data_IF_077015817295
#
_entry.id   IF_077015817295
#
_cell.length_a   1.000
_cell.length_b   1.000
_cell.length_c   1.000
_cell.angle_alpha   90.00
_cell.angle_beta   90.00
_cell.angle_gamma   90.00
#
_symmetry.space_group_name_H-M   'P 1'
#
loop_
_entity.id
_entity.type
_entity.pdbx_description
1 polymer ?
#
# COMPACT_ATOMS: atom_id res chain seq x y z
N UNK A 1 -8.14 24.98 2.83
CA UNK A 1 -7.30 25.10 3.98
C UNK A 1 -7.36 24.23 5.36
N UNK A 2 -8.34 23.77 5.63
CA UNK A 2 -8.55 23.39 7.28
C UNK A 2 -7.42 22.08 7.39
N UNK A 3 -7.30 21.38 5.96
CA UNK A 3 -6.93 19.82 5.96
C UNK A 3 -5.49 20.20 5.85
N UNK A 4 -4.82 21.28 4.75
CA UNK A 4 -3.21 21.52 4.92
C UNK A 4 -2.74 21.55 6.51
N UNK A 5 -3.48 21.96 7.36
CA UNK A 5 -3.05 22.55 8.53
C UNK A 5 -3.21 21.35 9.35
N UNK A 6 -4.08 19.80 9.36
CA UNK A 6 -3.82 18.59 9.65
C UNK A 6 -2.48 18.26 9.32
N UNK A 7 -1.80 17.97 8.33
CA UNK A 7 -0.81 17.07 7.25
C UNK A 7 0.71 18.32 8.13
N UNK A 8 0.06 19.28 8.12
CA UNK A 8 1.61 19.88 8.74
C UNK A 8 1.85 20.04 10.27
N UNK A 9 0.80 19.38 11.12
CA UNK A 9 0.85 18.66 12.38
C UNK A 9 1.26 17.40 12.34
N UNK A 10 0.99 16.79 11.32
CA UNK A 10 1.36 15.20 11.21
C UNK A 10 3.52 14.73 11.56
N UNK A 11 3.46 14.29 13.04
CA UNK A 11 4.93 13.73 12.84
C UNK A 11 5.46 13.31 11.64
N UNK A 12 4.60 12.63 11.04
CA UNK A 12 4.88 11.49 10.06
C UNK A 12 6.06 12.18 8.60
N UNK A 13 5.61 13.89 8.48
CA UNK A 13 6.45 14.45 7.40
C UNK A 13 7.51 15.42 8.00
N UNK A 14 8.37 15.64 7.71
CA UNK A 14 9.81 16.47 7.73
C UNK A 14 9.08 17.94 6.99
N UNK A 15 8.61 17.76 6.19
CA UNK A 15 8.17 18.57 4.80
C UNK A 15 6.96 18.43 3.72
N UNK A 16 5.74 19.36 3.49
CA UNK A 16 5.22 19.39 3.02
C UNK A 16 5.39 20.82 1.84
N UNK A 17 5.23 19.99 0.34
CA UNK A 17 5.64 20.81 -0.92
C UNK A 17 4.10 20.99 -2.11
N UNK A 18 3.72 21.70 -2.60
CA UNK A 18 3.00 21.67 -3.40
C UNK A 18 3.45 21.45 -4.82
N UNK A 19 2.86 20.45 -5.71
CA UNK A 19 3.91 20.34 -6.73
C UNK A 19 2.27 20.31 -8.11
N UNK A 20 2.84 20.36 -8.88
CA UNK A 20 2.25 20.69 -10.45
C UNK A 20 2.83 18.91 -11.26
N UNK A 21 1.94 18.39 -11.28
CA UNK A 21 2.45 17.22 -11.79
C UNK A 21 1.97 17.64 -13.84
N UNK A 22 2.90 17.74 -14.10
CA UNK A 22 2.90 18.11 -15.82
C UNK A 22 2.17 16.82 -16.24
N UNK A 23 1.95 16.97 -17.55
CA UNK A 23 1.38 15.61 -17.89
C UNK A 23 2.58 15.01 -18.24
N UNK A 24 2.11 13.86 -17.60
CA UNK A 24 3.46 12.69 -17.60
C UNK A 24 3.78 11.90 -18.62
N UNK A 25 2.63 11.61 -18.96
CA UNK A 25 1.96 11.08 -20.81
C UNK A 25 3.11 11.55 -21.54
N UNK A 26 2.94 13.00 -21.82
CA UNK A 26 4.32 13.54 -22.60
C UNK A 26 5.69 13.45 -22.33
N UNK A 27 6.01 13.28 -20.86
CA UNK A 27 7.59 12.83 -20.65
C UNK A 27 7.73 11.46 -21.39
N UNK A 28 6.77 10.36 -21.10
CA UNK A 28 7.03 9.00 -21.56
C UNK A 28 6.67 8.90 -22.46
N UNK A 29 6.26 9.55 -23.54
CA UNK A 29 5.92 8.91 -24.92
C UNK A 29 7.09 9.65 -25.30
N UNK A 30 7.75 10.74 -25.80
CA UNK A 30 8.61 11.59 -26.04
C UNK A 30 10.04 11.55 -25.88
N UNK A 31 10.36 10.90 -24.95
CA UNK A 31 11.28 11.08 -24.39
C UNK A 31 12.23 9.68 -25.40
N UNK A 32 11.38 8.72 -25.88
CA UNK A 32 11.40 7.44 -26.51
C UNK A 32 11.44 6.20 -25.41
N UNK A 33 12.40 6.47 -24.15
CA UNK A 33 13.19 5.75 -23.09
C UNK A 33 11.86 5.38 -22.42
N UNK A 34 10.92 6.09 -22.00
CA UNK A 34 9.77 6.58 -21.01
C UNK A 34 10.74 7.56 -19.95
N UNK A 35 11.89 7.95 -19.57
CA UNK A 35 12.47 8.47 -18.61
C UNK A 35 11.43 9.88 -18.49
N UNK A 36 11.91 9.91 -16.75
CA UNK A 36 11.41 10.87 -16.04
C UNK A 36 12.35 11.86 -15.62
N UNK A 37 12.05 13.55 -15.51
CA UNK A 37 13.28 14.10 -15.06
C UNK A 37 12.45 15.02 -13.93
N UNK A 38 13.12 14.56 -12.64
CA UNK A 38 12.46 14.61 -11.28
C UNK A 38 13.27 15.84 -10.60
N UNK A 39 12.89 16.66 -10.00
CA UNK A 39 13.17 17.85 -9.10
C UNK A 39 13.07 17.67 -8.04
N UNK A 40 13.56 17.93 -6.73
CA UNK A 40 13.44 17.50 -5.29
C UNK A 40 13.59 18.54 -4.68
N UNK A 41 12.67 19.34 -3.25
CA UNK A 41 14.06 20.19 -2.50
C UNK A 41 14.48 19.64 -1.44
N UNK A 42 15.63 20.36 -1.81
CA UNK A 42 16.86 20.20 -0.76
C UNK A 42 18.15 19.30 -1.77
N UNK A 43 17.02 18.83 -3.38
CA UNK A 43 18.32 18.43 -3.92
C UNK A 43 18.64 18.75 -5.18
N UNK A 44 19.74 19.92 -5.19
CA UNK A 44 20.46 20.36 -6.39
C UNK A 44 20.25 20.04 -8.05
N UNK A 45 20.41 18.85 -8.30
CA UNK A 45 21.09 18.13 -9.61
C UNK A 45 19.13 17.59 -9.89
N UNK A 46 18.66 17.82 -11.14
CA UNK A 46 17.29 17.15 -11.65
C UNK A 46 18.14 15.46 -11.63
N UNK A 47 16.47 14.71 -11.54
CA UNK A 47 17.09 13.23 -10.88
C UNK A 47 16.47 12.57 -12.25
N UNK A 48 17.27 11.49 -13.07
CA UNK A 48 16.75 11.11 -14.19
C UNK A 48 16.08 9.65 -13.79
N UNK A 49 14.82 9.15 -13.76
CA UNK A 49 14.03 8.02 -13.44
C UNK A 49 14.12 7.38 -14.44
N UNK A 50 14.68 5.78 -14.66
CA UNK A 50 14.61 5.46 -15.53
C UNK A 50 13.81 4.13 -15.60
N UNK A 51 12.71 3.84 -16.87
CA UNK A 51 11.64 2.72 -16.51
C UNK A 51 12.24 1.69 -16.60
N UNK A 52 11.48 0.94 -15.35
CA UNK A 52 12.03 -0.36 -15.31
C UNK A 52 10.43 -1.64 -15.02
N UNK A 53 9.46 -0.87 -15.24
CA UNK A 53 7.84 -1.40 -15.52
C UNK A 53 6.77 -0.18 -15.90
N UNK A 54 6.24 -0.62 -16.60
CA UNK A 54 5.11 0.66 -17.21
C UNK A 54 4.01 0.20 -17.84
N UNK A 55 2.76 0.30 -17.29
CA UNK A 55 1.74 -0.09 -17.49
C UNK A 55 0.88 1.12 -17.83
N UNK A 56 0.71 0.95 -19.20
CA UNK A 56 -0.22 2.47 -19.54
C UNK A 56 -1.63 2.92 -20.45
N UNK A 57 -2.42 2.60 -20.50
CA UNK A 57 -3.90 2.99 -20.63
C UNK A 57 -3.73 4.17 -21.51
N UNK A 58 -3.79 5.56 -20.77
CA UNK A 58 -4.01 6.37 -20.59
C UNK A 58 -3.34 7.60 -19.86
N UNK A 59 -3.30 8.98 -20.42
CA UNK A 59 -3.05 9.81 -19.51
C UNK A 59 -3.66 10.12 -18.08
N UNK A 60 -4.60 9.38 -18.10
CA UNK A 60 -5.53 9.53 -16.81
C UNK A 60 -5.32 8.07 -15.67
N UNK A 61 -4.97 6.38 -16.42
CA UNK A 61 -4.81 5.85 -15.85
C UNK A 61 -3.28 4.98 -16.63
N UNK A 62 -2.58 4.73 -15.38
CA UNK A 62 -1.23 4.50 -15.80
C UNK A 62 -0.29 4.24 -14.56
N UNK A 63 0.47 2.97 -14.61
CA UNK A 63 1.51 2.63 -13.40
C UNK A 63 3.19 2.83 -14.02
N UNK A 64 3.47 3.74 -13.36
CA UNK A 64 5.49 3.70 -13.84
C UNK A 64 5.75 3.42 -12.80
N UNK A 65 7.26 2.60 -12.75
CA UNK A 65 8.00 2.33 -11.54
C UNK A 65 9.16 2.30 -12.58
N UNK A 66 10.53 3.14 -11.89
CA UNK A 66 11.55 3.10 -12.14
C UNK A 66 12.75 3.84 -11.45
N UNK A 67 14.30 3.36 -11.60
CA UNK A 67 15.30 3.33 -10.66
C UNK A 67 16.14 4.78 -10.88
N UNK A 68 16.26 5.27 -10.03
CA UNK A 68 17.19 6.71 -10.17
C UNK A 68 18.10 6.58 -11.21
N UNK A 69 19.03 7.19 -12.02
CA UNK A 69 19.89 7.49 -12.75
C UNK A 69 21.10 7.76 -11.84
N UNK A 70 22.37 6.73 -11.85
CA UNK A 70 23.52 7.61 -11.01
C UNK A 70 23.20 7.45 -9.23
N UNK A 71 22.11 6.47 -8.75
CA UNK A 71 21.62 7.28 -7.32
C UNK A 71 21.24 5.66 -6.83
N UNK A 72 20.91 5.22 -5.91
CA UNK A 72 20.42 3.82 -5.33
C UNK A 72 18.96 5.05 -4.76
N UNK A 73 18.01 4.58 -5.43
CA UNK A 73 16.91 5.23 -5.33
C UNK A 73 15.76 4.55 -6.23
N UNK A 74 14.73 4.61 -6.33
CA UNK A 74 13.35 4.35 -7.29
C UNK A 74 12.43 5.75 -7.04
N UNK A 75 11.77 5.99 -8.49
CA UNK A 75 10.66 6.27 -8.15
C UNK A 75 9.17 5.34 -8.72
N UNK A 76 7.49 5.67 -8.48
CA UNK A 76 6.84 4.64 -8.78
C UNK A 76 5.64 5.42 -8.64
N UNK A 77 5.18 6.17 -9.58
CA UNK A 77 3.70 6.93 -9.91
C UNK A 77 2.57 5.83 -10.12
N UNK A 78 2.03 6.38 -9.88
CA UNK A 78 0.52 5.91 -10.07
C UNK A 78 -0.87 6.97 -10.74
N UNK A 79 -1.30 6.43 -11.38
CA UNK A 79 -2.73 7.33 -11.97
C UNK A 79 -3.69 6.53 -12.17
N UNK A 80 -5.25 7.52 -11.74
CA UNK A 80 -6.42 6.93 -11.85
C UNK A 80 -7.31 8.06 -11.89
N UNK A 81 -8.23 8.43 -12.95
CA UNK A 81 -8.53 9.05 -13.49
C UNK A 81 -7.87 10.55 -13.53
N UNK A 82 -6.82 10.90 -13.64
CA UNK A 82 -6.16 12.09 -13.84
C UNK A 82 -5.68 12.53 -12.54
N UNK A 83 -5.86 11.98 -11.66
CA UNK A 83 -5.27 11.59 -10.34
C UNK A 83 -4.00 10.97 -10.17
N UNK A 84 -2.55 11.43 -9.96
CA UNK A 84 -1.45 10.88 -9.83
C UNK A 84 -0.88 11.09 -8.24
N UNK A 85 -0.93 9.67 -8.21
CA UNK A 85 0.37 9.70 -7.08
C UNK A 85 1.21 8.77 -6.99
N UNK A 86 1.95 8.62 -6.23
CA UNK A 86 3.21 8.01 -6.31
C UNK A 86 4.31 8.11 -5.06
N UNK A 87 5.50 7.06 -4.98
CA UNK A 87 6.39 7.42 -3.49
C UNK A 87 8.08 7.39 -4.94
N UNK A 88 8.48 8.45 -3.95
CA UNK A 88 10.00 8.32 -4.18
C UNK A 88 11.14 8.18 -3.27
N UNK A 89 11.73 7.26 -3.20
CA UNK A 89 13.00 7.07 -2.65
C UNK A 89 14.25 7.23 -2.76
N UNK A 90 14.84 7.78 -2.34
CA UNK A 90 16.54 8.15 -2.78
C UNK A 90 17.52 8.65 -1.89
N UNK A 91 18.58 8.01 -1.59
CA UNK A 91 19.60 8.21 -0.34
C UNK A 91 19.18 8.43 1.09
N UNK A 92 18.03 7.08 1.03
CA UNK A 92 17.11 7.28 2.74
C UNK A 92 16.80 8.57 2.99
N UNK A 93 16.06 9.29 1.88
CA UNK A 93 14.86 10.43 1.58
C UNK A 93 13.34 9.47 0.91
N UNK A 94 12.64 9.74 1.80
CA UNK A 94 10.98 9.27 1.09
C UNK A 94 9.92 10.08 1.32
N UNK A 95 9.72 10.69 -0.43
CA UNK A 95 8.55 11.35 -0.47
C UNK A 95 7.75 10.79 -1.13
N UNK A 96 6.11 11.20 -0.31
CA UNK A 96 4.78 10.80 -1.24
C UNK A 96 4.67 11.43 -2.05
N UNK A 97 3.60 11.32 -2.88
CA UNK A 97 3.04 12.35 -3.96
C UNK A 97 1.54 12.16 -3.31
N UNK A 98 0.64 13.02 -2.99
CA UNK A 98 -0.69 12.99 -2.55
C UNK A 98 -1.29 13.85 -3.53
N UNK A 99 -2.56 13.27 -4.59
CA UNK A 99 -3.34 13.96 -5.45
C UNK A 99 -4.18 15.14 -4.63
N UNK A 100 -4.43 16.14 -5.06
CA UNK A 100 -5.54 17.23 -4.29
C UNK A 100 -6.36 16.91 -5.52
N UNK A 101 -6.00 17.32 -6.78
CA UNK A 101 -6.77 17.67 -7.91
C UNK A 101 -6.08 17.32 -9.01
N UNK A 102 -6.99 17.10 -10.34
CA UNK A 102 -6.14 16.91 -11.43
C UNK A 102 -4.47 17.87 -11.56
N UNK A 103 -3.52 17.37 -12.27
CA UNK A 103 -2.15 17.60 -12.37
C UNK A 103 -1.62 18.49 -10.91
N UNK A 104 -2.51 18.59 -9.73
CA UNK A 104 -1.82 18.89 -9.09
C UNK A 104 -1.42 18.24 -7.53
N UNK A 105 -0.64 18.00 -6.98
CA UNK A 105 -0.58 17.08 -5.43
C UNK A 105 0.29 18.09 -4.81
N UNK A 106 0.30 16.78 -3.18
CA UNK A 106 1.30 17.68 -2.38
C UNK A 106 2.46 16.54 -2.31
N UNK A 107 3.81 17.22 -2.43
CA UNK A 107 4.69 16.28 -2.38
C UNK A 107 5.36 16.70 -0.51
N UNK A 108 5.10 15.22 0.30
CA UNK A 108 5.34 15.23 1.53
C UNK A 108 6.57 14.27 1.60
N UNK A 109 7.56 14.78 2.24
CA UNK A 109 9.22 14.34 2.98
C UNK A 109 8.25 13.69 4.15
N UNK A 110 8.95 12.50 4.28
CA UNK A 110 8.35 11.22 5.36
C UNK A 110 9.94 11.43 6.44
N UNK A 111 9.26 11.61 7.49
CA UNK A 111 10.10 11.28 9.02
C UNK A 111 10.71 9.83 8.78
N UNK A 112 11.75 9.31 8.07
CA UNK A 112 12.03 8.01 8.04
C UNK A 112 12.84 8.05 9.89
N UNK A 113 12.44 8.49 10.38
CA UNK A 113 12.47 7.95 12.26
C UNK A 113 11.17 7.37 12.60
N UNK A 114 10.15 7.72 12.16
CA UNK A 114 8.71 6.91 11.93
C UNK A 114 8.70 5.70 11.24
N UNK A 115 9.53 5.46 10.47
CA UNK A 115 9.08 4.07 9.39
C UNK A 115 10.35 3.18 10.37
N UNK A 116 11.42 3.37 11.10
CA UNK A 116 12.37 2.07 11.27
C UNK A 116 11.73 1.54 12.94
N UNK A 117 10.26 2.05 13.32
CA UNK A 117 9.79 1.88 14.51
C UNK A 117 8.50 0.61 14.01
N UNK A 118 8.55 0.60 12.50
CA UNK A 118 7.01 -0.79 12.75
C UNK A 118 8.22 -2.08 12.54
N UNK A 119 7.14 -2.57 13.74
CA UNK A 119 7.16 -3.99 13.73
C UNK A 119 6.07 -5.22 12.98
N UNK A 120 6.20 -5.84 12.06
CA UNK A 120 5.60 -7.17 11.26
C UNK A 120 5.19 -7.91 12.33
N UNK A 121 3.99 -8.15 12.63
CA UNK A 121 3.27 -9.23 13.44
C UNK A 121 3.17 -10.41 12.30
N UNK A 122 3.68 -11.34 12.76
CA UNK A 122 2.91 -12.59 12.03
C UNK A 122 1.31 -12.54 12.40
N UNK A 123 0.81 -13.07 11.16
CA UNK A 123 -0.39 -13.17 11.09
C UNK A 123 -0.89 -14.57 12.15
N UNK A 124 -2.09 -14.28 12.83
CA UNK A 124 -2.83 -14.98 14.09
C UNK A 124 -3.05 -16.37 13.26
N UNK A 125 -2.57 -17.81 13.44
CA UNK A 125 -3.09 -18.98 13.15
C UNK A 125 -2.34 -19.59 12.21
N UNK A 126 -1.05 -19.68 12.51
CA UNK A 126 -0.27 -20.76 11.32
C UNK A 126 -0.53 -22.08 11.82
N UNK A 127 -1.22 -22.89 11.26
CA UNK A 127 -1.31 -23.82 10.86
C UNK A 127 -0.48 -24.15 9.97
N UNK A 128 0.55 -25.44 10.34
CA UNK A 128 1.63 -25.97 9.49
C UNK A 128 0.91 -26.19 8.31
N UNK A 129 1.46 -25.34 7.41
CA UNK A 129 1.54 -25.11 5.69
C UNK A 129 2.01 -26.87 5.60
N UNK A 130 1.40 -27.73 4.71
CA UNK A 130 1.94 -28.84 4.26
C UNK A 130 2.30 -28.86 2.57
N UNK A 131 3.77 -28.66 2.88
CA UNK A 131 4.07 -28.15 1.45
C UNK A 131 3.57 -29.79 0.68
N UNK A 132 2.25 -29.28 -0.14
CA UNK A 132 1.82 -30.12 -1.17
C UNK A 132 2.71 -30.65 -2.71
N UNK A 133 3.58 -30.11 -2.63
CA UNK A 133 5.09 -30.33 -3.35
C UNK A 133 4.36 -30.47 -4.99
N UNK A 134 4.45 -29.77 -5.65
CA UNK A 134 3.82 -30.33 -6.88
C UNK A 134 2.85 -29.29 -7.82
N UNK A 135 2.51 -28.11 -7.81
CA UNK A 135 1.88 -27.44 -8.52
C UNK A 135 2.67 -27.17 -9.54
N UNK A 136 2.31 -28.05 -10.81
CA UNK A 136 2.49 -28.02 -12.21
C UNK A 136 2.63 -26.96 -12.56
N UNK A 137 3.27 -25.55 -12.94
CA UNK A 137 3.18 -24.48 -13.75
C UNK A 137 2.42 -25.06 -14.58
N UNK A 138 1.13 -25.20 -15.01
CA UNK A 138 0.61 -25.60 -15.84
C UNK A 138 0.43 -24.40 -17.35
N UNK A 139 1.44 -24.15 -18.29
CA UNK A 139 1.78 -23.27 -19.28
C UNK A 139 0.20 -22.88 -19.75
N UNK A 140 0.19 -21.35 -20.24
CA UNK A 140 -0.57 -20.76 -21.08
C UNK A 140 -1.79 -20.20 -20.53
N UNK A 141 -2.06 -20.22 -19.19
CA UNK A 141 -3.65 -19.97 -18.91
C UNK A 141 -3.57 -18.65 -19.30
N UNK A 142 -4.85 -18.19 -19.27
CA UNK A 142 -5.39 -16.86 -19.39
C UNK A 142 -4.95 -16.32 -17.92
N UNK A 143 -4.39 -14.78 -17.39
CA UNK A 143 -4.02 -14.51 -16.14
C UNK A 143 -5.41 -14.75 -15.41
N UNK A 144 -5.20 -15.26 -14.02
CA UNK A 144 -5.91 -14.96 -12.90
C UNK A 144 -6.63 -13.74 -12.40
N UNK A 145 -7.88 -13.40 -12.26
CA UNK A 145 -7.94 -12.03 -11.71
C UNK A 145 -8.38 -12.30 -10.73
N UNK A 146 -7.90 -11.23 -9.77
CA UNK A 146 -8.28 -11.69 -8.56
C UNK A 146 -8.84 -9.77 -8.02
N UNK A 147 -10.26 -9.78 -7.69
CA UNK A 147 -11.46 -8.97 -7.85
C UNK A 147 -10.87 -8.17 -5.95
N UNK A 148 -10.22 -6.91 -5.66
CA UNK A 148 -9.77 -6.58 -4.44
C UNK A 148 -10.78 -5.25 -4.11
N UNK A 149 -11.81 -4.92 -2.96
CA UNK A 149 -12.08 -4.19 -2.43
C UNK A 149 -11.52 -3.11 -1.50
N UNK A 150 -11.69 -2.33 -1.29
CA UNK A 150 -10.78 -1.31 -0.35
C UNK A 150 -12.27 -0.70 0.49
N UNK A 151 -11.92 -1.03 1.42
CA UNK A 151 -13.22 0.38 2.33
C UNK A 151 -11.55 0.87 2.97
N UNK A 152 -12.77 2.12 4.17
CA UNK A 152 -12.19 3.04 4.89
C UNK A 152 -12.89 3.39 5.95
N UNK A 153 -12.24 3.89 7.24
CA UNK A 153 -13.33 4.01 8.06
C UNK A 153 -13.00 5.64 8.18
N UNK A 154 -14.05 6.56 8.79
CA UNK A 154 -14.21 7.61 8.98
C UNK A 154 -12.47 8.11 9.65
N UNK A 155 -11.94 7.50 10.13
CA UNK A 155 -10.39 8.30 10.87
C UNK A 155 -9.57 8.27 10.01
N UNK A 156 -9.74 7.99 8.46
CA UNK A 156 -9.01 8.38 7.12
C UNK A 156 -9.29 9.39 6.77
N UNK A 157 -10.50 9.70 6.90
CA UNK A 157 -10.91 11.51 6.82
C UNK A 157 -9.76 12.62 7.01
N UNK A 158 -9.47 11.97 8.34
CA UNK A 158 -8.20 12.98 9.25
C UNK A 158 -6.99 13.14 8.80
N UNK A 159 -6.54 11.78 7.80
CA UNK A 159 -4.92 12.01 7.11
C UNK A 159 -5.93 12.14 5.81
N UNK A 160 -6.27 11.51 5.19
CA UNK A 160 -6.72 11.56 3.82
C UNK A 160 -8.09 12.52 3.05
N UNK A 161 -7.55 13.54 2.46
CA UNK A 161 -8.92 14.28 1.78
C UNK A 161 -9.82 13.46 0.66
N UNK A 162 -9.05 12.92 0.01
CA UNK A 162 -9.72 11.70 -0.80
C UNK A 162 -9.27 10.25 -0.81
N UNK A 163 -9.76 10.06 -0.10
CA UNK A 163 -9.90 8.63 0.67
C UNK A 163 -10.00 7.59 -0.92
N UNK A 164 -10.43 8.01 -1.62
CA UNK A 164 -10.87 6.98 -2.84
C UNK A 164 -9.78 6.88 -3.95
N UNK A 165 -9.52 8.28 -4.10
CA UNK A 165 -8.18 8.75 -4.70
C UNK A 165 -6.64 7.97 -4.26
N UNK A 166 -6.58 8.39 -2.35
CA UNK A 166 -5.93 7.38 -2.00
C UNK A 166 -5.59 6.05 -2.33
N UNK A 167 -6.84 5.07 -2.16
CA UNK A 167 -6.98 3.58 -2.52
C UNK A 167 -6.36 3.56 -3.92
N UNK A 168 -6.90 3.85 -4.42
CA UNK A 168 -6.45 3.63 -6.22
C UNK A 168 -4.98 3.64 -6.11
N UNK A 169 -4.38 4.74 -5.15
CA UNK A 169 -3.02 4.85 -5.27
C UNK A 169 -2.10 3.77 -4.60
N UNK A 170 -2.71 3.34 -3.81
CA UNK A 170 -2.72 2.34 -2.25
C UNK A 170 -2.26 0.99 -3.36
N UNK A 171 -3.50 0.61 -4.15
CA UNK A 171 -3.78 -0.60 -4.76
C UNK A 171 -3.07 -0.95 -5.80
N UNK A 172 -2.67 0.75 -6.80
CA UNK A 172 -1.28 0.37 -7.70
C UNK A 172 0.14 -0.30 -6.80
N UNK A 173 0.36 0.07 -5.62
CA UNK A 173 1.72 -1.13 -4.82
C UNK A 173 1.18 -2.06 -4.91
N UNK A 174 0.93 -3.13 -5.16
CA UNK A 174 0.47 -3.94 -6.38
C UNK A 174 0.93 -4.58 -7.66
N UNK A 175 1.19 -3.55 -8.37
CA UNK A 175 1.47 -3.92 -9.75
C UNK A 175 3.23 -4.71 -9.96
N UNK A 176 3.98 -4.14 -8.36
CA UNK A 176 5.71 -4.72 -8.91
C UNK A 176 5.26 -6.20 -8.34
N UNK A 177 3.93 -6.63 -7.83
CA UNK A 177 3.72 -8.07 -7.12
C UNK A 177 3.39 -8.72 -8.53
N UNK A 178 2.41 -8.15 -9.60
CA UNK A 178 2.70 -8.67 -10.11
C UNK A 178 3.06 -9.29 -11.83
N UNK A 179 4.22 -8.07 -11.62
CA UNK A 179 5.38 -7.65 -12.71
C UNK A 179 5.81 -9.13 -12.47
N UNK A 180 6.21 -9.86 -10.98
CA UNK A 180 7.59 -9.96 -10.89
C UNK A 180 6.82 -11.90 -11.22
N UNK A 181 5.29 -12.02 -10.74
CA UNK A 181 4.48 -13.32 -11.52
C UNK A 181 4.61 -13.72 -12.86
N UNK A 182 5.25 -13.10 -13.43
CA UNK A 182 5.39 -13.32 -15.45
C UNK A 182 3.62 -13.13 -15.61
N UNK A 183 2.84 -11.81 -14.99
CA UNK A 183 1.34 -12.14 -15.52
C UNK A 183 0.87 -13.31 -15.14
N UNK A 184 0.50 -14.18 -14.46
CA UNK A 184 -0.35 -14.76 -14.28
C UNK A 184 -1.21 -14.65 -12.97
N UNK A 185 -0.73 -13.84 -12.43
CA UNK A 185 -1.81 -13.11 -11.39
C UNK A 185 -2.10 -11.48 -11.94
N UNK A 186 -3.41 -11.30 -12.16
CA UNK A 186 -3.62 -9.64 -11.93
C UNK A 186 -4.49 -9.36 -10.97
N UNK A 187 -4.20 -8.34 -10.46
CA UNK A 187 -5.51 -7.52 -9.18
C UNK A 187 -6.54 -6.45 -10.27
N UNK A 188 -7.62 -6.57 -9.84
CA UNK A 188 -8.53 -5.27 -10.42
C UNK A 188 -9.58 -5.19 -8.94
N UNK A 189 -9.34 -3.63 -8.55
CA UNK A 189 -10.23 -3.08 -8.00
C UNK A 189 -11.86 -2.41 -8.28
N UNK A 190 -12.84 -3.41 -7.36
CA UNK A 190 -13.77 -3.71 -7.74
C UNK A 190 -14.65 -2.95 -7.32
N UNK A 191 -13.69 -1.91 -5.97
CA UNK A 191 -14.73 -0.84 -5.39
C UNK A 191 -14.24 -0.14 -4.32
N UNK A 192 -14.21 1.25 -3.87
CA UNK A 192 -13.58 1.54 -2.84
C UNK A 192 -14.60 2.27 -1.96
N UNK A 193 -14.94 1.76 -0.97
CA UNK A 193 -16.45 2.08 -0.35
C UNK A 193 -15.95 3.01 1.70
N UNK A 194 -16.42 3.62 1.97
CA UNK A 194 -16.49 4.01 3.24
C UNK A 194 -17.09 3.01 4.39
N UNK A 195 -16.57 2.59 5.37
CA UNK A 195 -17.67 1.75 6.74
C UNK A 195 -17.88 3.14 7.45
N UNK A 196 -18.77 3.55 7.80
CA UNK A 196 -19.21 4.56 8.39
C UNK A 196 -19.40 3.98 9.82
N UNK A 197 -19.74 3.04 10.05
CA UNK A 197 -20.38 2.49 11.21
C UNK A 197 -19.58 1.22 11.96
N UNK A 198 -17.94 1.69 11.70
CA UNK A 198 -16.84 0.79 11.68
C UNK A 198 -16.52 1.63 13.19
N UNK A 199 -16.41 1.11 14.24
CA UNK A 199 -15.41 1.78 14.95
C UNK A 199 -13.88 0.66 15.51
N UNK A 200 -12.91 1.42 15.23
CA UNK A 200 -11.32 0.92 14.98
C UNK A 200 -11.31 0.57 16.38
N UNK A 201 -10.90 -0.53 17.23
CA UNK A 201 -10.31 -0.79 18.50
C UNK A 201 -8.94 -0.32 18.37
N UNK A 202 -8.83 0.52 19.23
CA UNK A 202 -7.61 1.56 19.93
C UNK A 202 -6.64 0.75 20.58
N UNK A 203 -5.24 0.18 20.26
CA UNK A 203 -4.00 -0.62 20.02
C UNK A 203 -4.82 -2.00 20.45
N UNK A 204 -5.68 -2.46 19.31
CA UNK A 204 -5.77 -3.76 19.77
C UNK A 204 -6.28 -4.41 17.89
N UNK A 205 -5.20 -4.44 16.99
CA UNK A 205 -5.46 -4.69 15.63
C UNK A 205 -6.10 -6.30 15.37
N UNK A 206 -6.09 -6.86 16.40
CA UNK A 206 -6.57 -8.33 16.40
C UNK A 206 -8.35 -8.46 16.41
N UNK A 207 -8.26 -7.57 17.87
CA UNK A 207 -9.95 -7.48 18.01
C UNK A 207 -10.41 -6.53 16.42
N UNK A 208 -9.76 -5.48 15.86
CA UNK A 208 -10.31 -4.46 15.18
C UNK A 208 -10.23 -5.97 14.10
N UNK A 209 -9.11 -6.61 13.33
CA UNK A 209 -9.66 -7.65 12.50
C UNK A 209 -10.63 -8.42 12.84
N UNK A 210 -10.86 -9.02 13.91
CA UNK A 210 -11.94 -9.89 13.99
C UNK A 210 -13.40 -9.27 14.02
N UNK A 211 -13.47 -7.98 14.53
CA UNK A 211 -14.68 -7.07 14.23
C UNK A 211 -14.69 -6.67 12.72
N UNK A 212 -14.06 -6.54 11.84
CA UNK A 212 -14.12 -6.74 10.93
C UNK A 212 -14.38 -7.56 9.68
N UNK A 213 -13.83 -8.92 10.33
CA UNK A 213 -14.64 -10.02 9.42
C UNK A 213 -15.47 -10.99 9.89
N UNK A 214 -16.45 -10.21 10.72
CA UNK A 214 -16.84 -10.50 11.86
C UNK A 214 -18.58 -9.93 10.99
N UNK A 215 -17.91 -8.68 10.31
CA UNK A 215 -19.07 -6.95 10.19
C UNK A 215 -19.90 -7.57 9.23
N UNK A 216 -21.00 -7.80 9.07
CA UNK A 216 -22.18 -7.64 8.31
C UNK A 216 -22.45 -7.38 7.30
N UNK A 217 -22.29 -6.09 7.38
CA UNK A 217 -22.10 -4.90 6.24
C UNK A 217 -20.80 -4.38 5.36
N UNK A 218 -19.58 -5.50 5.79
CA UNK A 218 -18.10 -5.80 5.24
C UNK A 218 -18.57 -7.03 4.13
N UNK A 219 -19.45 -8.01 4.85
CA UNK A 219 -19.67 -9.16 3.74
C UNK A 219 -20.83 -8.84 3.07
N UNK A 220 -21.74 -7.97 3.17
CA UNK A 220 -22.44 -7.03 2.35
C UNK A 220 -21.59 -6.36 0.92
N UNK A 221 -21.02 -5.32 0.98
CA UNK A 221 -20.23 -5.08 0.66
C UNK A 221 -19.57 -6.34 -0.14
N UNK A 222 -18.45 -6.87 0.24
CA UNK A 222 -17.63 -8.04 -0.78
C UNK A 222 -18.79 -8.77 -1.50
N UNK A 223 -19.69 -9.35 -1.47
CA UNK A 223 -20.77 -9.52 -2.52
C UNK A 223 -21.46 -8.69 -3.24
N UNK A 224 -21.79 -7.60 -2.98
CA UNK A 224 -21.99 -6.88 -3.67
C UNK A 224 -21.18 -6.03 -5.02
N UNK A 225 -19.89 -6.10 -4.31
CA UNK A 225 -19.28 -6.24 -5.35
C UNK A 225 -18.13 -7.05 -6.31
N UNK A 226 -18.11 -8.26 -5.93
CA UNK A 226 -18.03 -9.62 -6.28
C UNK A 226 -16.44 -9.54 -6.00
N UNK A 227 -16.23 -9.04 -4.26
CA UNK A 227 -14.67 -9.06 -4.50
C UNK A 227 -14.47 -10.45 -3.87
N UNK A 228 -13.33 -10.50 -4.12
CA UNK A 228 -12.26 -11.94 -4.07
C UNK A 228 -11.32 -11.52 -2.48
N UNK A 229 -11.01 -10.73 -2.53
CA UNK A 229 -10.20 -10.07 -1.09
C UNK A 229 -10.84 -8.80 -1.01
N UNK A 230 -10.83 -8.48 0.44
CA UNK A 230 -11.13 -7.12 1.29
C UNK A 230 -10.02 -6.66 2.18
N UNK A 231 -9.34 -5.13 1.67
CA UNK A 231 -8.77 -4.46 2.67
C UNK A 231 -9.42 -3.26 3.25
N UNK A 232 -9.20 -3.13 4.50
CA UNK A 232 -9.41 -2.08 5.55
C UNK A 232 -8.41 -1.32 5.52
N UNK A 233 -9.08 0.20 5.07
CA UNK A 233 -7.61 1.52 5.63
C UNK A 233 -8.40 1.98 6.83
N UNK A 234 -7.54 2.32 7.76
CA UNK A 234 -7.46 2.73 9.06
C UNK A 234 -6.63 3.65 9.60
N UNK A 235 -7.17 4.60 10.42
CA UNK A 235 -6.11 5.31 10.93
C UNK A 235 -6.58 5.33 12.66
N UNK A 236 -5.56 4.44 13.19
CA UNK A 236 -5.64 3.67 14.22
C UNK A 236 -5.50 5.03 15.64
N UNK A 237 -3.94 5.63 15.20
CA UNK A 237 -3.98 6.24 16.06
C UNK A 237 -3.08 8.07 15.47
N UNK A 238 -4.50 8.61 15.44
CA UNK A 238 -4.56 9.81 14.73
C UNK A 238 -4.16 10.96 15.33
N UNK A 239 -3.28 10.80 17.04
CA UNK A 239 -2.82 11.73 17.45
C UNK A 239 -1.27 11.34 17.54
N UNK A 240 -0.59 10.58 17.19
CA UNK A 240 0.60 10.00 17.39
C UNK A 240 1.45 9.21 16.06
N UNK A 241 0.31 9.13 15.29
CA UNK A 241 0.58 8.63 13.82
C UNK A 241 2.21 7.42 13.35
N UNK A 242 1.65 6.27 14.45
CA UNK A 242 2.27 5.21 15.57
C UNK A 242 1.70 3.82 14.94
N UNK A 243 0.67 3.60 14.17
CA UNK A 243 0.15 2.50 14.33
C UNK A 243 -0.66 2.03 14.96
N UNK A 244 -1.23 0.31 14.99
CA UNK A 244 -1.38 -0.17 16.40
C UNK A 244 -0.61 -0.24 17.77
N UNK A 245 -0.60 0.15 18.54
CA UNK A 245 0.45 -0.18 19.75
C UNK A 245 -0.03 -1.56 20.33
N UNK A 246 0.83 -2.58 20.35
CA UNK A 246 0.20 -3.76 20.78
C UNK A 246 1.50 -4.14 21.81
N UNK A 247 1.77 -4.58 23.09
CA UNK A 247 2.31 -5.07 24.36
C UNK A 247 2.98 -6.91 23.76
N UNK A 248 4.29 -6.31 23.75
CA UNK A 248 5.24 -7.39 23.59
C UNK A 248 5.61 -8.17 24.61
N UNK A 249 5.05 -9.37 25.18
CA UNK A 249 5.60 -9.86 26.59
C UNK A 249 6.75 -10.44 26.20
N UNK A 250 7.32 -10.39 25.11
CA UNK A 250 8.41 -11.28 25.23
C UNK A 250 10.00 -10.12 24.96
N UNK A 251 9.72 -9.41 24.61
CA UNK A 251 10.54 -7.91 24.29
C UNK A 251 10.18 -7.01 25.98
N UNK A 252 8.98 -7.24 26.21
CA UNK A 252 8.51 -6.08 26.94
C UNK A 252 8.77 -4.67 26.45
N UNK A 253 8.02 -4.51 25.22
CA UNK A 253 8.25 -3.39 24.92
C UNK A 253 6.60 -2.99 23.76
N UNK A 254 6.57 -1.78 23.61
CA UNK A 254 4.98 -1.63 22.19
C UNK A 254 5.72 -1.71 21.17
N UNK A 255 4.92 -2.21 20.29
CA UNK A 255 5.00 -2.94 19.21
C UNK A 255 4.25 -2.06 18.30
N UNK A 256 4.73 -1.55 17.08
CA UNK A 256 3.92 -0.96 16.46
C UNK A 256 3.96 -1.52 15.22
N UNK A 257 2.54 -1.80 15.17
CA UNK A 257 1.65 -2.73 13.93
C UNK A 257 0.68 -1.79 12.62
N UNK A 258 1.32 -1.90 11.44
CA UNK A 258 0.94 -1.16 10.41
C UNK A 258 -0.38 -1.73 9.67
N UNK A 259 -0.28 -3.16 9.94
CA UNK A 259 -1.13 -3.71 9.40
C UNK A 259 -1.62 -5.17 9.54
N UNK A 260 -2.54 -5.87 9.41
CA UNK A 260 -2.37 -7.76 9.26
C UNK A 260 -3.25 -8.00 8.39
N UNK A 261 -2.94 -9.06 8.23
CA UNK A 261 -3.71 -9.95 7.24
C UNK A 261 -4.49 -10.89 8.35
N UNK A 262 -5.86 -11.35 7.83
CA UNK A 262 -6.54 -12.56 8.83
C UNK A 262 -6.31 -13.79 8.68
N UNK A 263 -4.68 -14.25 7.75
CA UNK A 263 -4.07 -15.49 7.60
C UNK A 263 -3.26 -15.30 6.41
N UNK A 264 -2.61 -16.91 6.66
CA UNK A 264 -1.61 -16.84 5.40
C UNK A 264 -2.02 -17.86 4.45
N UNK A 265 -2.14 -17.87 3.67
CA UNK A 265 -2.67 -18.47 1.90
C UNK A 265 -4.54 -18.94 2.73
N UNK A 266 -5.08 -17.91 3.00
CA UNK A 266 -6.47 -17.66 2.98
C UNK A 266 -7.09 -18.58 2.17
N UNK A 267 -8.04 -19.25 2.85
CA UNK A 267 -9.08 -20.09 2.41
C UNK A 267 -10.21 -18.96 1.73
N UNK A 268 -11.25 -18.97 0.77
CA UNK A 268 -12.29 -17.97 0.23
C UNK A 268 -12.85 -17.72 1.01
N UNK A 269 -13.28 -18.29 2.04
CA UNK A 269 -14.55 -17.41 2.94
C UNK A 269 -13.41 -16.89 3.84
N UNK A 270 -12.64 -16.22 3.95
CA UNK A 270 -12.26 -15.35 5.07
C UNK A 270 -10.52 -14.55 4.25
N UNK A 271 -10.25 -14.06 3.64
CA UNK A 271 -9.00 -12.79 2.59
C UNK A 271 -9.47 -11.81 3.30
N UNK A 272 -9.11 -11.19 4.44
CA UNK A 272 -9.21 -10.15 4.82
C UNK A 272 -8.01 -9.54 5.38
N UNK A 273 -7.66 -8.37 4.97
CA UNK A 273 -6.66 -7.19 5.51
C UNK A 273 -6.70 -6.06 6.25
N UNK A 274 -6.44 -5.59 7.01
CA UNK A 274 -6.30 -4.32 7.83
C UNK A 274 -5.25 -3.44 7.29
N UNK A 275 -5.12 -1.92 6.92
CA UNK A 275 -3.95 -1.26 6.57
C UNK A 275 -3.92 -0.12 7.05
N UNK A 276 -3.27 0.11 8.44
CA UNK A 276 -3.00 1.88 8.85
C UNK A 276 -2.67 2.86 7.56
N UNK A 277 -3.51 3.81 7.50
CA UNK A 277 -3.45 4.62 5.56
C UNK A 277 -1.91 5.40 5.30
N UNK A 278 -1.56 5.88 6.75
CA UNK A 278 -0.04 6.34 6.54
C UNK A 278 0.96 5.44 6.22
N UNK A 279 0.81 4.59 6.68
CA UNK A 279 2.07 3.36 6.09
C UNK A 279 1.70 2.66 4.76
N UNK A 280 0.74 3.04 4.33
CA UNK A 280 -0.35 2.16 3.14
C UNK A 280 0.72 1.92 1.54
N UNK A 281 1.35 3.08 1.12
CA UNK A 281 2.24 3.05 0.58
C UNK A 281 3.82 3.28 0.54
N UNK A 282 3.70 3.96 1.82
CA UNK A 282 5.19 4.37 2.15
C UNK A 282 6.21 3.09 2.85
N UNK A 283 5.54 2.07 3.39
CA UNK A 283 5.79 1.15 4.00
C UNK A 283 5.69 -0.10 2.76
N UNK A 284 4.96 0.04 2.18
CA UNK A 284 4.36 -1.01 1.37
C UNK A 284 3.46 -1.81 2.08
N UNK A 285 2.74 -1.27 2.82
CA UNK A 285 2.19 -2.58 3.89
C UNK A 285 0.94 -3.07 3.57
N UNK A 286 0.16 -2.29 2.34
CA UNK A 286 -0.83 -2.57 1.61
C UNK A 286 -0.68 -3.96 1.10
N UNK A 287 0.42 -3.69 -0.07
CA UNK A 287 1.21 -4.88 -0.66
C UNK A 287 1.55 -5.78 0.32
N UNK A 288 2.36 -5.75 1.16
CA UNK A 288 2.85 -6.56 1.82
C UNK A 288 1.35 -7.58 2.95
N UNK A 289 0.35 -7.02 3.49
CA UNK A 289 -0.81 -7.51 3.76
C UNK A 289 -1.52 -8.49 2.60
N UNK A 290 -1.64 -7.94 1.48
CA UNK A 290 -2.17 -8.73 0.41
C UNK A 290 -1.37 -10.09 0.43
N UNK A 291 -0.38 -9.36 0.15
CA UNK A 291 0.85 -11.00 -0.13
C UNK A 291 0.61 -12.34 1.09
N UNK A 292 0.37 -11.80 2.30
CA UNK A 292 -0.34 -13.07 3.20
C UNK A 292 -0.81 -13.68 2.88
N UNK A 293 -2.35 -13.02 2.18
CA UNK A 293 -3.48 -13.67 2.12
C UNK A 293 -3.29 -14.73 0.85
N UNK A 294 -2.05 -14.59 0.37
CA UNK A 294 -1.29 -15.81 -1.33
C UNK A 294 -0.49 -16.51 -0.65
N UNK A 295 -0.06 -16.49 0.72
CA UNK A 295 0.85 -17.75 1.38
C UNK A 295 2.08 -16.60 1.75
N UNK A 296 2.70 -15.86 1.17
CA UNK A 296 3.67 -14.93 1.22
C UNK A 296 3.73 -14.79 2.81
N UNK A 297 4.89 -15.00 3.79
CA UNK A 297 5.50 -15.38 4.66
C UNK A 297 6.74 -14.39 4.63
N UNK A 298 7.06 -13.26 6.28
CA UNK A 298 7.82 -12.64 6.59
C UNK A 298 9.96 -13.63 5.95
N UNK A 299 10.15 -13.21 5.85
CA UNK A 299 12.16 -13.45 5.51
C UNK A 299 12.05 -14.04 6.84
N UNK A 300 12.96 -14.81 6.43
CA UNK A 300 13.00 -16.15 7.76
C UNK A 300 14.03 -15.30 8.88
N UNK A 301 15.01 -13.81 8.57
CA UNK A 301 15.41 -13.08 9.67
C UNK A 301 14.55 -12.49 10.46
N UNK A 302 12.99 -12.67 10.05
CA UNK A 302 11.69 -11.75 10.43
C UNK A 302 11.03 -12.92 10.62
N UNK A 303 10.81 -14.02 10.04
CA UNK A 303 9.99 -15.49 10.65
C UNK A 303 10.52 -16.07 11.38
N UNK A 304 10.28 -16.24 12.71
CA UNK A 304 10.19 -17.11 13.92
C UNK A 304 9.86 -18.48 13.55
N UNK A 305 8.78 -18.90 12.68
CA UNK A 305 8.21 -20.02 12.56
C UNK A 305 9.24 -21.01 11.28
N UNK A 306 9.48 -22.27 11.77
CA UNK A 306 10.42 -23.44 11.40
C UNK A 306 9.94 -24.06 10.25
N UNK A 307 9.23 -22.78 9.41
CA UNK A 307 8.84 -23.62 7.89
C UNK A 307 8.99 -22.40 6.91
N UNK A 308 8.47 -22.78 5.53
CA UNK A 308 9.49 -22.48 4.53
C UNK A 308 8.78 -21.18 4.29
N UNK A 309 9.39 -19.88 3.42
CA UNK A 309 8.15 -18.61 2.83
C UNK A 309 8.06 -19.31 1.57
N UNK A 310 6.79 -19.47 1.20
CA UNK A 310 6.35 -19.13 -0.54
C UNK A 310 6.41 -18.35 -0.61
N UNK A 311 7.07 -17.55 -1.54
CA UNK A 311 7.25 -15.94 -2.82
C UNK A 311 7.57 -16.78 -3.99
#
# INVERSE_FOLDING_TARGET
MAKVKSIKRSPVYNAIYGVILRSISNSITNTGNGALVIRLPGIKDALIACPKSFNYQDDSNFAWCGDIKDSPGELSLYSHEGLVAGRINIKGRIFEIQPTSKNKGLLLEINSSFLNKAYDMPPSGIDTLIDDGGGSSGGGGEPVVVSVLVLYTSQVLEYQNNPIAFANSVFGTLDPIVTNLDNSLMFNLVGVRQLDDFEEVWNDIELTMNNFVENQTVAYYRDLDRADIVVLLTNATPTMNQGYIIWDPFTQTNLHVLGMANCIDCDASKPYAIVDAPFAINHLTFAHEVSHLFGARHQWAADNTNTYAHA
#
